data_IF_370398532121
#
_entry.id   IF_370398532121
#
_cell.length_a   1.000
_cell.length_b   1.000
_cell.length_c   1.000
_cell.angle_alpha   90.00
_cell.angle_beta   90.00
_cell.angle_gamma   90.00
#
_symmetry.space_group_name_H-M   'P 1'
#
loop_
_entity.id
_entity.type
_entity.pdbx_description
1 polymer ?
2 non-polymer ?
3 non-polymer ?
4 non-polymer ?
5 water ?
#
# COMPACT_ATOMS: atom_id res chain seq x y z
N UNK A 2 -21.48 0.02 -27.07
CA UNK A 2 -21.07 -0.03 -25.64
C UNK A 2 -19.91 -0.98 -25.39
N UNK A 3 -19.12 -0.58 -24.41
CA UNK A 3 -17.95 -1.29 -24.01
C UNK A 3 -18.25 -2.71 -23.53
N UNK A 4 -17.36 -3.63 -23.88
CA UNK A 4 -17.40 -4.99 -23.37
C UNK A 4 -17.54 -5.00 -21.83
N UNK A 5 -18.50 -5.80 -21.34
CA UNK A 5 -18.79 -5.88 -19.90
C UNK A 5 -18.27 -7.18 -19.33
N UNK A 6 -17.09 -7.14 -18.72
CA UNK A 6 -16.46 -8.33 -18.22
C UNK A 6 -17.12 -8.88 -16.94
N UNK A 7 -17.76 -8.05 -16.14
CA UNK A 7 -18.48 -8.56 -15.01
C UNK A 7 -19.91 -8.90 -15.37
N UNK A 8 -20.41 -10.06 -14.99
CA UNK A 8 -21.80 -10.43 -15.31
C UNK A 8 -22.77 -9.77 -14.35
N UNK A 9 -22.26 -9.15 -13.30
CA UNK A 9 -23.03 -8.33 -12.36
C UNK A 9 -22.03 -7.56 -11.46
N UNK A 10 -22.47 -6.46 -10.85
CA UNK A 10 -21.57 -5.56 -10.10
C UNK A 10 -21.58 -5.92 -8.61
N UNK A 11 -21.05 -7.10 -8.30
CA UNK A 11 -21.05 -7.58 -6.92
C UNK A 11 -19.78 -8.35 -6.66
N UNK A 12 -19.46 -8.61 -5.41
CA UNK A 12 -18.33 -9.48 -5.11
C UNK A 12 -18.47 -10.82 -5.87
N UNK A 13 -19.69 -11.35 -5.95
CA UNK A 13 -19.91 -12.63 -6.63
C UNK A 13 -19.57 -12.54 -8.10
N UNK A 14 -19.89 -11.41 -8.71
CA UNK A 14 -19.58 -11.25 -10.10
C UNK A 14 -18.07 -11.09 -10.28
N UNK A 15 -17.42 -10.43 -9.36
CA UNK A 15 -15.97 -10.31 -9.44
C UNK A 15 -15.30 -11.67 -9.33
N UNK A 16 -15.76 -12.50 -8.41
CA UNK A 16 -15.16 -13.80 -8.23
C UNK A 16 -15.36 -14.69 -9.46
N UNK A 17 -16.53 -14.65 -10.07
CA UNK A 17 -16.74 -15.48 -11.26
C UNK A 17 -15.78 -14.99 -12.34
N UNK A 18 -15.63 -13.68 -12.44
CA UNK A 18 -14.72 -13.13 -13.44
C UNK A 18 -13.27 -13.58 -13.12
N UNK A 19 -12.85 -13.50 -11.86
CA UNK A 19 -11.47 -13.91 -11.48
C UNK A 19 -11.15 -15.36 -11.88
N UNK A 20 -12.15 -16.22 -11.75
CA UNK A 20 -12.00 -17.64 -12.09
C UNK A 20 -12.09 -17.90 -13.57
N UNK A 21 -12.68 -16.99 -14.34
CA UNK A 21 -12.72 -17.11 -15.78
C UNK A 21 -11.33 -17.04 -16.39
N UNK A 22 -11.20 -17.62 -17.58
CA UNK A 22 -9.94 -17.56 -18.33
C UNK A 22 -9.38 -16.16 -18.65
N UNK A 23 -10.26 -15.19 -18.84
CA UNK A 23 -9.87 -13.80 -19.16
C UNK A 23 -9.00 -13.12 -18.10
N UNK A 24 -9.22 -13.48 -16.84
CA UNK A 24 -8.57 -12.79 -15.74
C UNK A 24 -7.26 -13.45 -15.40
N UNK A 25 -6.19 -12.92 -15.96
CA UNK A 25 -4.89 -13.47 -15.65
C UNK A 25 -3.98 -12.60 -14.80
N UNK A 26 -4.17 -11.30 -14.87
CA UNK A 26 -3.19 -10.39 -14.28
C UNK A 26 -3.92 -9.38 -13.39
N UNK A 27 -3.74 -9.49 -12.08
CA UNK A 27 -4.41 -8.63 -11.11
C UNK A 27 -3.38 -7.63 -10.57
N UNK A 28 -3.76 -6.35 -10.47
CA UNK A 28 -2.97 -5.38 -9.74
C UNK A 28 -3.73 -4.99 -8.48
N UNK A 29 -3.03 -4.98 -7.36
CA UNK A 29 -3.58 -4.48 -6.12
C UNK A 29 -3.05 -3.09 -5.85
N UNK A 30 -3.96 -2.23 -5.38
CA UNK A 30 -3.62 -0.92 -4.86
C UNK A 30 -4.09 -0.90 -3.40
N UNK A 31 -3.14 -0.76 -2.49
CA UNK A 31 -3.37 -0.90 -1.05
C UNK A 31 -2.81 0.24 -0.22
N UNK A 32 -3.61 0.66 0.76
CA UNK A 32 -3.30 1.75 1.68
C UNK A 32 -3.42 1.34 3.14
N UNK A 33 -3.49 2.35 4.02
CA UNK A 33 -3.30 2.17 5.47
C UNK A 33 -4.41 1.32 6.05
N UNK A 34 -5.55 1.31 5.39
CA UNK A 34 -6.60 0.44 5.79
C UNK A 34 -6.29 -1.07 5.81
N UNK A 35 -5.29 -1.52 5.08
CA UNK A 35 -5.01 -2.96 5.13
C UNK A 35 -4.15 -3.33 6.33
N UNK A 36 -3.63 -2.34 7.07
CA UNK A 36 -2.72 -2.59 8.17
C UNK A 36 -3.28 -2.20 9.54
N UNK A 37 -4.43 -1.55 9.58
CA UNK A 37 -5.02 -1.17 10.87
C UNK A 37 -5.42 -2.40 11.74
N UNK A 38 -5.86 -3.49 11.11
CA UNK A 38 -6.18 -4.68 11.86
C UNK A 38 -4.93 -5.34 12.40
N UNK A 39 -3.77 -4.95 11.90
CA UNK A 39 -2.48 -5.37 12.49
C UNK A 39 -1.94 -4.48 13.61
N UNK A 40 -2.75 -3.53 14.06
CA UNK A 40 -2.39 -2.64 15.14
C UNK A 40 -1.62 -1.41 14.69
N UNK A 41 -1.66 -1.07 13.39
CA UNK A 41 -1.00 0.11 12.84
C UNK A 41 -2.06 1.13 12.37
N UNK A 42 -2.28 2.19 13.15
CA UNK A 42 -3.28 3.24 12.89
C UNK A 42 -2.96 3.98 11.62
N UNK A 43 -4.00 4.48 10.95
CA UNK A 43 -3.84 5.06 9.59
C UNK A 43 -3.69 6.54 9.49
N UNK A 44 -3.65 7.21 10.66
CA UNK A 44 -3.68 8.68 10.78
C UNK A 44 -4.82 9.39 10.04
N UNK A 45 -6.03 8.99 10.41
CA UNK A 45 -7.20 9.83 10.26
C UNK A 45 -7.02 10.86 11.37
N UNK A 46 -8.08 11.55 11.75
CA UNK A 46 -8.04 12.41 12.96
C UNK A 46 -7.55 11.68 14.24
N UNK A 47 -8.05 10.44 14.52
CA UNK A 47 -7.41 9.65 15.59
C UNK A 47 -6.04 9.10 15.19
N UNK A 51 -2.41 12.38 14.83
CA UNK A 51 -0.98 12.68 14.62
C UNK A 51 -0.59 14.09 15.02
N UNK A 52 -1.45 15.03 14.65
CA UNK A 52 -1.29 16.45 15.00
C UNK A 52 -0.93 16.66 16.49
N UNK A 53 -1.56 15.91 17.39
CA UNK A 53 -1.28 16.03 18.82
C UNK A 53 0.15 15.65 19.19
N UNK A 54 0.62 14.52 18.67
CA UNK A 54 2.02 14.11 18.89
C UNK A 54 3.06 15.15 18.46
N UNK A 55 2.67 16.10 17.62
CA UNK A 55 3.58 17.09 17.05
C UNK A 55 3.86 18.26 17.98
N UNK A 56 2.84 18.67 18.72
CA UNK A 56 2.91 19.89 19.53
C UNK A 56 4.19 19.93 20.39
N UNK A 57 4.51 18.81 21.06
CA UNK A 57 5.67 18.76 21.94
C UNK A 57 7.00 18.94 21.25
N UNK A 58 7.03 18.83 19.92
CA UNK A 58 8.28 18.95 19.18
C UNK A 58 8.62 20.38 18.80
N UNK A 59 7.69 21.32 18.97
CA UNK A 59 7.99 22.73 18.78
C UNK A 59 8.51 23.01 17.39
N UNK A 60 7.69 22.62 16.43
CA UNK A 60 8.00 22.80 15.03
C UNK A 60 7.60 24.21 14.65
N UNK A 61 8.21 24.76 13.61
CA UNK A 61 7.79 26.10 13.21
C UNK A 61 6.36 26.08 12.70
N UNK A 62 5.96 24.96 12.10
CA UNK A 62 4.58 24.67 11.68
C UNK A 62 4.53 23.13 11.56
N UNK A 63 3.34 22.50 11.70
CA UNK A 63 3.19 21.03 11.73
C UNK A 63 3.65 20.24 10.51
N UNK A 64 3.45 20.81 9.34
CA UNK A 64 3.86 20.15 8.12
C UNK A 64 5.38 20.03 8.00
N UNK A 65 6.13 20.82 8.75
CA UNK A 65 7.59 20.69 8.75
C UNK A 65 8.12 19.24 8.98
N UNK A 66 7.33 18.39 9.66
CA UNK A 66 7.74 16.99 9.98
C UNK A 66 7.85 16.10 8.74
N UNK A 67 7.03 16.42 7.72
CA UNK A 67 7.04 15.70 6.50
C UNK A 67 7.99 16.27 5.46
N UNK A 68 8.64 17.41 5.71
CA UNK A 68 9.38 18.10 4.63
C UNK A 68 10.82 17.62 4.62
N UNK A 69 11.31 17.16 3.47
CA UNK A 69 12.70 16.74 3.36
C UNK A 69 13.63 17.89 3.77
N UNK A 70 13.35 19.08 3.25
CA UNK A 70 14.14 20.25 3.61
C UNK A 70 14.33 20.42 5.10
N UNK A 71 13.24 20.31 5.85
CA UNK A 71 13.29 20.53 7.27
C UNK A 71 13.96 19.31 7.94
N UNK A 72 13.62 18.10 7.47
CA UNK A 72 14.32 16.89 8.01
C UNK A 72 15.87 17.07 8.06
N UNK A 73 16.43 17.48 6.92
CA UNK A 73 17.89 17.58 6.79
C UNK A 73 18.56 18.56 7.72
N UNK A 74 17.86 19.59 8.16
CA UNK A 74 18.47 20.51 9.13
C UNK A 74 18.07 20.19 10.55
N UNK A 75 16.87 19.61 10.73
CA UNK A 75 16.41 19.33 12.08
C UNK A 75 15.74 17.93 12.06
N UNK A 76 16.56 16.87 11.97
CA UNK A 76 16.08 15.48 11.86
C UNK A 76 15.49 14.90 13.17
N UNK A 77 15.77 15.51 14.31
CA UNK A 77 15.41 14.93 15.60
C UNK A 77 13.90 14.74 15.86
N UNK A 78 13.05 15.70 15.47
CA UNK A 78 11.60 15.50 15.58
C UNK A 78 11.14 14.27 14.84
N UNK A 79 11.52 14.14 13.56
CA UNK A 79 11.15 12.96 12.80
C UNK A 79 11.55 11.69 13.56
N UNK A 80 12.80 11.58 14.02
CA UNK A 80 13.26 10.33 14.65
C UNK A 80 12.61 10.06 16.00
N UNK A 81 12.16 11.11 16.68
CA UNK A 81 11.45 10.93 17.92
C UNK A 81 10.03 10.44 17.60
N UNK A 82 9.41 11.00 16.57
CA UNK A 82 8.10 10.54 16.17
C UNK A 82 8.14 9.09 15.74
N UNK A 83 9.18 8.74 14.97
CA UNK A 83 9.31 7.39 14.45
C UNK A 83 9.38 6.41 15.64
N UNK A 84 10.05 6.83 16.71
CA UNK A 84 10.08 5.98 17.91
C UNK A 84 8.68 5.80 18.51
N UNK A 85 7.96 6.88 18.65
CA UNK A 85 6.64 6.89 19.24
C UNK A 85 5.67 6.03 18.42
N UNK A 86 5.80 6.10 17.11
CA UNK A 86 4.93 5.39 16.21
C UNK A 86 5.39 3.98 15.79
N UNK A 87 6.56 3.53 16.21
CA UNK A 87 7.12 2.26 15.75
C UNK A 87 6.18 1.11 16.17
N UNK A 88 5.68 0.30 15.20
CA UNK A 88 4.83 -0.82 15.72
C UNK A 88 5.54 -1.77 16.66
N UNK A 89 4.78 -2.25 17.66
CA UNK A 89 5.25 -3.23 18.62
C UNK A 89 5.27 -4.65 18.08
N UNK A 90 4.55 -4.91 16.98
CA UNK A 90 4.75 -6.16 16.30
C UNK A 90 4.36 -6.02 14.83
N UNK A 91 4.80 -6.99 14.04
CA UNK A 91 4.69 -6.98 12.59
C UNK A 91 4.09 -8.31 12.09
N UNK A 92 2.79 -8.45 12.29
CA UNK A 92 2.06 -9.60 11.79
C UNK A 92 1.18 -9.16 10.66
N UNK A 93 1.51 -9.53 9.42
CA UNK A 93 0.65 -9.13 8.30
C UNK A 93 -0.79 -9.66 8.48
N UNK A 94 -1.74 -9.00 7.85
CA UNK A 94 -3.16 -9.26 8.02
C UNK A 94 -3.63 -10.30 7.03
N UNK A 95 -4.87 -10.78 7.26
CA UNK A 95 -5.52 -11.59 6.31
C UNK A 95 -5.42 -11.03 4.88
N UNK A 96 -5.68 -9.74 4.75
CA UNK A 96 -5.56 -9.04 3.48
C UNK A 96 -4.18 -9.19 2.86
N UNK A 97 -3.11 -8.95 3.63
CA UNK A 97 -1.78 -9.13 3.07
C UNK A 97 -1.59 -10.58 2.54
N UNK A 98 -2.07 -11.57 3.30
CA UNK A 98 -1.92 -12.98 2.89
C UNK A 98 -2.77 -13.36 1.70
N UNK A 99 -3.89 -12.66 1.55
CA UNK A 99 -4.69 -12.80 0.33
C UNK A 99 -3.83 -12.41 -0.88
N UNK A 100 -3.07 -11.34 -0.72
CA UNK A 100 -2.13 -10.96 -1.78
C UNK A 100 -1.01 -11.97 -2.01
N UNK A 101 -0.52 -12.59 -0.96
CA UNK A 101 0.44 -13.68 -1.08
C UNK A 101 -0.14 -14.90 -1.83
N UNK A 102 -1.43 -15.19 -1.61
CA UNK A 102 -2.07 -16.21 -2.40
C UNK A 102 -2.10 -15.81 -3.87
N UNK A 103 -2.46 -14.56 -4.18
CA UNK A 103 -2.39 -14.10 -5.53
C UNK A 103 -1.02 -14.30 -6.15
N UNK A 104 0.04 -14.01 -5.41
CA UNK A 104 1.38 -14.18 -5.95
C UNK A 104 1.64 -15.66 -6.31
N UNK A 105 1.37 -16.54 -5.34
CA UNK A 105 1.67 -17.97 -5.49
C UNK A 105 0.81 -18.66 -6.50
N UNK A 106 -0.36 -18.12 -6.79
CA UNK A 106 -1.20 -18.67 -7.88
C UNK A 106 -0.93 -18.03 -9.24
N UNK A 107 0.08 -17.18 -9.33
CA UNK A 107 0.53 -16.57 -10.60
C UNK A 107 -0.42 -15.51 -11.07
N UNK A 108 -1.21 -14.93 -10.17
CA UNK A 108 -2.22 -13.96 -10.58
C UNK A 108 -1.79 -12.53 -10.35
N UNK A 109 -0.81 -12.34 -9.47
CA UNK A 109 -0.42 -11.00 -9.09
C UNK A 109 0.59 -10.40 -10.07
N UNK A 110 0.11 -9.44 -10.86
CA UNK A 110 1.04 -8.64 -11.65
C UNK A 110 1.82 -7.65 -10.80
N UNK A 111 1.14 -6.96 -9.86
CA UNK A 111 1.84 -5.98 -9.02
C UNK A 111 1.01 -5.56 -7.81
N UNK A 112 1.68 -5.28 -6.69
CA UNK A 112 1.07 -4.61 -5.57
C UNK A 112 1.65 -3.25 -5.49
N UNK A 113 0.82 -2.24 -5.73
CA UNK A 113 1.19 -0.88 -5.46
C UNK A 113 0.74 -0.56 -4.05
N UNK A 114 1.68 -0.24 -3.15
CA UNK A 114 1.33 0.06 -1.78
C UNK A 114 1.67 1.49 -1.42
N UNK A 115 0.78 2.15 -0.70
CA UNK A 115 1.12 3.39 -0.06
C UNK A 115 1.74 3.21 1.36
N UNK A 116 1.84 1.97 1.85
CA UNK A 116 2.24 1.75 3.23
C UNK A 116 3.75 1.70 3.32
N UNK A 117 4.28 2.06 4.48
CA UNK A 117 5.71 2.05 4.71
C UNK A 117 6.09 1.01 5.74
N UNK A 118 5.11 0.17 6.14
CA UNK A 118 5.30 -0.71 7.31
C UNK A 118 6.02 -2.06 7.05
N UNK A 119 6.32 -2.34 5.78
CA UNK A 119 6.99 -3.55 5.32
C UNK A 119 6.15 -4.86 5.42
N UNK A 120 4.89 -4.76 5.82
CA UNK A 120 4.09 -6.04 6.06
C UNK A 120 3.90 -6.79 4.75
N UNK A 121 3.86 -6.10 3.61
CA UNK A 121 3.81 -6.80 2.31
C UNK A 121 4.98 -7.77 2.15
N UNK A 122 6.18 -7.32 2.51
CA UNK A 122 7.37 -8.13 2.41
C UNK A 122 7.36 -9.22 3.44
N UNK A 123 6.91 -8.88 4.62
CA UNK A 123 6.85 -9.90 5.68
C UNK A 123 5.90 -11.01 5.29
N UNK A 124 4.88 -10.65 4.53
CA UNK A 124 3.89 -11.64 4.10
C UNK A 124 4.42 -12.47 2.91
N UNK A 125 5.62 -12.13 2.36
CA UNK A 125 6.24 -12.88 1.29
C UNK A 125 6.07 -12.27 -0.13
N UNK A 126 5.62 -11.04 -0.28
CA UNK A 126 5.69 -10.39 -1.54
C UNK A 126 7.15 -10.01 -1.72
N UNK A 127 7.67 -10.17 -2.95
CA UNK A 127 9.10 -9.88 -3.23
C UNK A 127 9.23 -8.53 -3.86
N UNK A 128 10.45 -8.05 -3.94
CA UNK A 128 10.71 -6.77 -4.54
C UNK A 128 10.06 -6.60 -5.90
N UNK A 129 10.19 -7.60 -6.75
CA UNK A 129 9.64 -7.53 -8.08
C UNK A 129 8.09 -7.48 -8.07
N UNK A 130 7.42 -7.86 -6.94
CA UNK A 130 5.96 -7.87 -6.86
C UNK A 130 5.49 -6.51 -6.46
N UNK A 131 6.41 -5.69 -5.94
CA UNK A 131 6.03 -4.48 -5.21
C UNK A 131 6.43 -3.17 -5.87
N UNK A 132 5.54 -2.20 -5.73
CA UNK A 132 5.86 -0.81 -5.92
C UNK A 132 5.46 -0.12 -4.63
N UNK A 133 6.46 0.29 -3.88
CA UNK A 133 6.27 0.98 -2.64
C UNK A 133 6.20 2.43 -2.98
N UNK A 134 4.99 2.87 -3.29
CA UNK A 134 4.78 4.13 -3.89
C UNK A 134 5.24 5.20 -2.98
N UNK A 135 5.18 4.97 -1.66
CA UNK A 135 5.62 6.00 -0.70
C UNK A 135 6.88 5.65 0.01
N UNK A 136 7.61 4.72 -0.58
CA UNK A 136 8.87 4.30 -0.03
C UNK A 136 8.62 3.35 1.09
N UNK A 137 9.64 3.14 1.93
CA UNK A 137 9.50 2.09 2.94
C UNK A 137 10.57 2.27 3.96
N UNK A 138 10.29 1.76 5.17
CA UNK A 138 11.30 1.70 6.19
C UNK A 138 12.27 0.54 6.00
N UNK A 139 11.94 -0.39 5.08
CA UNK A 139 12.73 -1.61 4.93
C UNK A 139 14.20 -1.34 4.71
N UNK A 140 14.50 -0.26 3.98
CA UNK A 140 15.89 0.18 3.85
C UNK A 140 16.00 1.65 4.14
N UNK A 141 17.23 2.04 4.48
CA UNK A 141 17.57 3.43 4.68
C UNK A 141 18.88 3.73 3.97
N UNK A 142 19.11 5.01 3.61
CA UNK A 142 20.36 5.39 2.95
C UNK A 142 20.98 6.66 3.54
N UNK A 143 22.29 6.68 3.57
CA UNK A 143 23.02 7.93 3.75
C UNK A 143 22.56 8.96 2.72
N UNK A 144 22.25 10.16 3.18
CA UNK A 144 21.75 11.24 2.29
C UNK A 144 22.81 11.97 1.43
N UNK A 145 24.10 11.72 1.68
CA UNK A 145 25.13 12.31 0.83
C UNK A 145 25.23 11.68 -0.57
N UNK A 146 25.13 12.51 -1.59
CA UNK A 146 25.01 12.04 -2.99
C UNK A 146 26.22 11.20 -3.43
N UNK A 147 27.40 11.54 -2.94
CA UNK A 147 28.59 10.74 -3.27
C UNK A 147 28.76 9.48 -2.43
N UNK A 148 27.92 9.20 -1.44
CA UNK A 148 28.12 8.03 -0.59
C UNK A 148 26.96 7.05 -0.75
N UNK A 149 25.78 7.44 -0.29
CA UNK A 149 24.59 6.60 -0.49
C UNK A 149 24.64 5.21 0.18
N UNK A 150 25.55 4.97 1.10
CA UNK A 150 25.59 3.70 1.82
C UNK A 150 24.16 3.29 2.28
N UNK A 151 23.82 2.02 2.06
CA UNK A 151 22.55 1.46 2.48
C UNK A 151 22.56 0.74 3.85
N UNK A 152 21.52 0.96 4.65
CA UNK A 152 21.40 0.30 5.97
C UNK A 152 20.08 -0.45 6.04
N UNK A 153 20.11 -1.64 6.66
CA UNK A 153 18.92 -2.47 6.78
C UNK A 153 18.07 -1.96 7.91
N UNK A 154 16.85 -2.46 8.00
CA UNK A 154 15.92 -2.04 9.04
C UNK A 154 16.42 -2.39 10.46
N UNK A 155 17.18 -3.46 10.62
CA UNK A 155 17.67 -3.80 11.96
C UNK A 155 18.52 -2.65 12.51
N UNK A 156 19.36 -2.10 11.64
CA UNK A 156 20.27 -0.96 11.95
C UNK A 156 19.49 0.31 12.30
N UNK A 157 18.52 0.65 11.46
CA UNK A 157 17.69 1.82 11.67
C UNK A 157 16.87 1.72 12.94
N UNK A 158 16.28 0.55 13.20
CA UNK A 158 15.43 0.36 14.39
C UNK A 158 16.19 0.64 15.65
N UNK A 159 17.42 0.13 15.69
CA UNK A 159 18.27 0.29 16.88
C UNK A 159 18.58 1.77 17.16
N UNK A 160 18.81 2.52 16.11
CA UNK A 160 19.05 3.95 16.25
C UNK A 160 17.79 4.64 16.77
N UNK A 161 16.65 4.23 16.23
CA UNK A 161 15.38 4.83 16.64
C UNK A 161 15.09 4.58 18.12
N UNK A 162 15.21 3.33 18.52
CA UNK A 162 14.95 2.97 19.91
C UNK A 162 16.01 3.50 20.86
N UNK A 163 17.29 3.51 20.46
CA UNK A 163 18.37 4.13 21.27
C UNK A 163 18.30 5.64 21.28
N UNK A 164 17.47 6.24 20.43
CA UNK A 164 17.40 7.71 20.30
C UNK A 164 18.74 8.34 19.95
N UNK A 165 19.49 7.67 19.08
CA UNK A 165 20.71 8.20 18.53
C UNK A 165 20.40 8.61 17.12
N UNK A 166 20.64 9.86 16.78
CA UNK A 166 20.37 10.28 15.41
C UNK A 166 21.23 9.46 14.46
N UNK A 167 20.61 8.77 13.49
CA UNK A 167 21.42 7.89 12.64
C UNK A 167 22.37 8.64 11.71
N UNK A 168 23.67 8.36 11.89
CA UNK A 168 24.69 8.85 11.03
C UNK A 168 25.38 7.73 10.25
N UNK A 169 25.83 8.06 9.06
CA UNK A 169 26.50 7.11 8.23
C UNK A 169 27.90 6.77 8.75
N UNK A 170 28.19 5.47 8.74
CA UNK A 170 29.51 5.00 9.24
C UNK A 170 30.64 5.36 8.29
N UNK A 171 30.35 5.52 7.01
CA UNK A 171 31.38 5.96 6.08
C UNK A 171 31.67 7.47 6.12
N UNK A 172 30.63 8.30 6.18
CA UNK A 172 30.87 9.72 5.98
C UNK A 172 30.30 10.65 7.04
N UNK A 173 29.60 10.11 8.04
CA UNK A 173 28.86 10.86 9.05
C UNK A 173 27.70 11.79 8.62
N UNK A 174 27.25 11.67 7.38
CA UNK A 174 26.01 12.34 7.00
C UNK A 174 24.79 11.63 7.62
N UNK A 175 23.65 12.32 7.63
CA UNK A 175 22.38 11.73 8.10
C UNK A 175 22.09 10.47 7.30
N UNK A 176 21.50 9.49 7.95
CA UNK A 176 20.95 8.32 7.22
C UNK A 176 19.46 8.43 7.32
N UNK A 177 18.74 8.33 6.18
CA UNK A 177 17.29 8.55 6.14
C UNK A 177 16.58 7.25 5.71
N UNK A 178 15.47 6.90 6.38
CA UNK A 178 14.61 5.78 5.88
C UNK A 178 14.15 6.04 4.47
N UNK A 179 14.04 5.00 3.66
CA UNK A 179 13.70 5.17 2.27
C UNK A 179 12.18 5.51 2.02
N UNK A 180 11.54 6.27 2.92
CA UNK A 180 10.20 6.76 2.73
C UNK A 180 10.23 8.11 2.03
N UNK A 181 9.19 8.42 1.31
CA UNK A 181 9.19 9.63 0.48
C UNK A 181 8.67 10.80 1.30
N UNK A 182 9.58 11.67 1.70
CA UNK A 182 9.20 12.87 2.38
C UNK A 182 8.67 13.85 1.31
N UNK A 183 7.88 14.82 1.73
CA UNK A 183 7.42 15.84 0.77
C UNK A 183 8.65 16.63 0.35
N UNK A 184 8.81 16.80 -0.97
CA UNK A 184 10.04 17.36 -1.54
C UNK A 184 10.73 16.33 -2.42
N UNK A 185 10.59 15.05 -2.10
CA UNK A 185 11.29 14.03 -2.83
C UNK A 185 10.44 13.55 -3.95
N UNK A 186 11.11 12.99 -4.94
CA UNK A 186 10.50 12.28 -6.05
C UNK A 186 10.03 10.86 -5.69
N UNK A 187 8.90 10.44 -6.22
CA UNK A 187 8.47 9.08 -6.05
C UNK A 187 9.57 8.13 -6.51
N UNK A 188 9.57 6.91 -5.97
CA UNK A 188 10.70 6.08 -6.34
C UNK A 188 10.77 5.88 -7.86
N UNK A 189 11.97 5.70 -8.40
CA UNK A 189 12.13 5.43 -9.84
C UNK A 189 11.30 4.24 -10.28
N UNK A 190 11.33 3.20 -9.44
CA UNK A 190 10.56 1.99 -9.72
C UNK A 190 9.08 2.25 -10.02
N UNK A 191 8.47 3.17 -9.28
CA UNK A 191 7.11 3.57 -9.55
C UNK A 191 6.89 3.93 -11.04
N UNK A 192 7.76 4.77 -11.58
CA UNK A 192 7.55 5.26 -12.96
C UNK A 192 7.74 4.22 -14.03
N UNK A 193 8.76 3.40 -13.90
CA UNK A 193 8.98 2.32 -14.84
C UNK A 193 7.79 1.33 -14.92
N UNK A 194 7.35 0.82 -13.76
CA UNK A 194 6.33 -0.21 -13.69
C UNK A 194 4.99 0.23 -14.17
N UNK A 195 4.60 1.42 -13.75
CA UNK A 195 3.25 1.84 -13.98
C UNK A 195 2.84 1.75 -15.46
N UNK A 196 3.69 2.27 -16.36
CA UNK A 196 3.39 2.29 -17.79
C UNK A 196 3.08 0.88 -18.28
N UNK A 197 4.08 0.02 -18.22
CA UNK A 197 3.92 -1.37 -18.55
C UNK A 197 2.64 -1.96 -17.85
N UNK A 198 2.68 -2.00 -16.53
CA UNK A 198 1.68 -2.74 -15.74
C UNK A 198 0.26 -2.47 -16.17
N UNK A 199 -0.07 -1.19 -16.27
CA UNK A 199 -1.43 -0.79 -16.45
C UNK A 199 -2.05 -1.00 -17.84
N UNK A 200 -1.26 -1.41 -18.81
CA UNK A 200 -1.82 -1.86 -20.09
C UNK A 200 -2.22 -3.34 -19.98
N UNK A 201 -1.41 -4.13 -19.24
CA UNK A 201 -1.58 -5.58 -19.13
C UNK A 201 -2.57 -6.03 -18.05
N UNK A 202 -3.19 -5.11 -17.31
CA UNK A 202 -4.03 -5.49 -16.14
C UNK A 202 -5.49 -5.90 -16.46
N UNK A 203 -5.90 -7.07 -15.94
CA UNK A 203 -7.25 -7.64 -16.13
C UNK A 203 -8.23 -7.30 -14.98
N UNK A 204 -7.69 -7.00 -13.80
CA UNK A 204 -8.51 -6.68 -12.62
C UNK A 204 -7.72 -5.77 -11.68
N UNK A 205 -8.38 -4.74 -11.17
CA UNK A 205 -7.77 -3.82 -10.25
C UNK A 205 -8.47 -4.08 -8.91
N UNK A 206 -7.70 -4.45 -7.91
CA UNK A 206 -8.18 -4.68 -6.57
C UNK A 206 -7.66 -3.56 -5.67
N UNK A 207 -8.55 -2.73 -5.17
CA UNK A 207 -8.19 -1.52 -4.42
C UNK A 207 -8.69 -1.69 -2.98
N UNK A 208 -7.78 -1.71 -2.04
CA UNK A 208 -8.09 -2.08 -0.67
C UNK A 208 -7.51 -1.10 0.32
N UNK A 209 -8.37 -0.64 1.22
CA UNK A 209 -7.86 0.17 2.37
C UNK A 209 -7.23 1.49 1.97
N UNK A 210 -7.75 2.15 0.95
CA UNK A 210 -7.32 3.49 0.59
C UNK A 210 -8.51 4.36 0.18
N UNK A 211 -8.48 5.61 0.59
CA UNK A 211 -9.47 6.59 0.23
C UNK A 211 -9.16 7.21 -1.14
N UNK A 212 -8.02 6.88 -1.74
CA UNK A 212 -7.74 7.34 -3.11
C UNK A 212 -7.70 8.86 -3.19
N UNK A 213 -7.02 9.47 -2.24
CA UNK A 213 -6.96 10.93 -2.18
C UNK A 213 -5.57 11.44 -2.34
N UNK A 214 -4.56 10.60 -2.12
CA UNK A 214 -3.18 11.01 -2.16
C UNK A 214 -2.47 10.39 -3.37
N UNK A 215 -1.37 11.01 -3.76
CA UNK A 215 -0.57 10.57 -4.90
C UNK A 215 0.40 9.48 -4.51
N UNK A 216 0.59 8.51 -5.39
CA UNK A 216 0.07 8.54 -6.78
C UNK A 216 -1.26 7.86 -7.00
N UNK A 217 -1.76 7.13 -5.99
CA UNK A 217 -2.95 6.32 -6.19
C UNK A 217 -4.09 7.02 -6.84
N UNK A 218 -4.27 8.28 -6.47
CA UNK A 218 -5.41 9.05 -6.92
C UNK A 218 -5.49 9.08 -8.47
N UNK A 219 -4.35 9.03 -9.16
CA UNK A 219 -4.35 8.93 -10.65
C UNK A 219 -4.54 7.47 -11.10
N UNK A 220 -3.93 6.53 -10.38
CA UNK A 220 -3.74 5.17 -10.90
C UNK A 220 -4.96 4.44 -11.37
N UNK A 221 -6.11 4.64 -10.73
CA UNK A 221 -7.28 3.86 -11.11
C UNK A 221 -7.73 4.14 -12.56
N UNK A 222 -7.50 5.34 -13.04
CA UNK A 222 -7.92 5.66 -14.39
C UNK A 222 -6.92 5.21 -15.49
N UNK A 223 -5.83 4.55 -15.13
CA UNK A 223 -4.83 4.10 -16.11
C UNK A 223 -5.10 2.70 -16.59
N UNK A 224 -6.01 1.99 -15.94
CA UNK A 224 -6.41 0.70 -16.42
C UNK A 224 -7.25 0.87 -17.68
N UNK A 225 -7.16 -0.08 -18.60
CA UNK A 225 -8.13 -0.14 -19.70
C UNK A 225 -9.56 0.05 -19.22
N UNK A 226 -10.39 0.60 -20.10
CA UNK A 226 -11.74 0.97 -19.75
C UNK A 226 -12.65 -0.19 -19.47
N UNK A 227 -12.36 -1.36 -20.02
CA UNK A 227 -13.16 -2.53 -19.69
C UNK A 227 -12.68 -3.24 -18.42
N UNK A 228 -11.48 -2.94 -17.93
CA UNK A 228 -10.95 -3.67 -16.76
C UNK A 228 -11.79 -3.46 -15.50
N UNK A 229 -12.33 -4.54 -14.93
CA UNK A 229 -13.08 -4.35 -13.68
C UNK A 229 -12.26 -3.83 -12.48
N UNK A 230 -12.92 -3.15 -11.55
CA UNK A 230 -12.26 -2.49 -10.45
C UNK A 230 -13.08 -2.77 -9.22
N UNK A 231 -12.48 -3.48 -8.24
CA UNK A 231 -13.15 -3.79 -7.00
C UNK A 231 -12.49 -2.98 -5.88
N UNK A 232 -13.31 -2.25 -5.12
CA UNK A 232 -12.87 -1.59 -3.92
C UNK A 232 -13.34 -2.34 -2.69
N UNK A 233 -12.43 -2.64 -1.80
CA UNK A 233 -12.77 -3.22 -0.50
C UNK A 233 -12.28 -2.21 0.53
N UNK A 234 -13.23 -1.60 1.22
CA UNK A 234 -12.90 -0.45 2.09
C UNK A 234 -14.06 -0.16 3.04
N UNK A 235 -13.76 0.51 4.14
CA UNK A 235 -14.81 0.89 5.09
C UNK A 235 -15.87 1.81 4.47
N UNK A 236 -15.45 2.69 3.56
CA UNK A 236 -16.37 3.65 2.90
C UNK A 236 -16.08 3.72 1.40
N UNK A 237 -17.07 4.16 0.63
CA UNK A 237 -16.88 4.42 -0.79
C UNK A 237 -15.79 5.42 -0.99
N UNK A 238 -14.99 5.21 -2.02
CA UNK A 238 -13.93 6.15 -2.35
C UNK A 238 -13.71 6.18 -3.85
N UNK A 239 -13.10 7.27 -4.31
CA UNK A 239 -12.63 7.44 -5.67
C UNK A 239 -13.66 7.85 -6.69
N UNK A 240 -14.89 8.19 -6.26
CA UNK A 240 -15.99 8.58 -7.16
C UNK A 240 -15.87 10.00 -7.71
N UNK A 241 -16.29 10.19 -8.99
CA UNK A 241 -16.27 11.51 -9.65
C UNK A 241 -17.65 12.18 -9.59
N UNK A 242 -17.68 13.51 -9.42
CA UNK A 242 -18.94 14.27 -9.30
C UNK A 242 -19.86 14.16 -10.51
N UNK A 246 -14.73 17.03 -18.81
CA UNK A 246 -13.85 17.42 -19.92
C UNK A 246 -14.10 16.69 -21.24
N UNK A 247 -13.25 16.99 -22.25
CA UNK A 247 -13.22 16.26 -23.54
C UNK A 247 -13.31 14.70 -23.50
N UNK A 248 -12.46 14.09 -22.69
CA UNK A 248 -12.29 12.63 -22.69
C UNK A 248 -13.46 11.85 -22.02
N UNK A 249 -14.48 12.56 -21.51
CA UNK A 249 -15.73 11.96 -21.04
C UNK A 249 -15.48 10.67 -20.20
N UNK A 250 -15.87 9.49 -20.70
CA UNK A 250 -15.71 8.23 -19.93
C UNK A 250 -14.29 7.91 -19.41
N UNK A 251 -13.25 8.44 -20.06
CA UNK A 251 -11.86 8.23 -19.62
C UNK A 251 -11.45 9.10 -18.44
N UNK A 252 -12.23 10.15 -18.13
CA UNK A 252 -11.71 11.29 -17.35
C UNK A 252 -12.22 11.48 -15.92
N UNK A 253 -12.54 10.40 -15.24
CA UNK A 253 -12.94 10.50 -13.84
C UNK A 253 -12.65 9.21 -13.08
N UNK A 254 -13.49 8.93 -12.12
CA UNK A 254 -13.14 7.98 -11.08
C UNK A 254 -14.10 6.81 -11.09
N UNK A 255 -14.25 6.18 -9.93
CA UNK A 255 -15.12 5.06 -9.77
C UNK A 255 -16.56 5.45 -10.10
N UNK A 256 -17.27 4.56 -10.78
CA UNK A 256 -18.70 4.70 -10.93
C UNK A 256 -19.38 3.41 -10.53
N UNK A 257 -19.78 3.40 -9.27
CA UNK A 257 -20.40 2.23 -8.67
C UNK A 257 -21.91 2.28 -8.76
N UNK A 258 -22.49 3.48 -8.72
CA UNK A 258 -23.94 3.60 -8.48
C UNK A 258 -24.78 4.20 -9.65
N UNK A 259 -24.15 4.91 -10.58
CA UNK A 259 -24.95 5.47 -11.69
C UNK A 259 -25.65 4.42 -12.55
N UNK A 260 -26.68 4.92 -13.22
CA UNK A 260 -27.37 4.20 -14.25
C UNK A 260 -26.39 3.57 -15.24
N UNK A 261 -25.25 4.22 -15.47
CA UNK A 261 -24.23 3.75 -16.43
C UNK A 261 -23.11 2.87 -15.85
N UNK A 262 -23.14 2.60 -14.56
CA UNK A 262 -22.05 1.84 -13.94
C UNK A 262 -21.98 0.48 -14.63
N UNK A 263 -20.77 0.07 -15.03
CA UNK A 263 -20.60 -1.19 -15.77
C UNK A 263 -19.42 -2.07 -15.32
N UNK A 264 -18.53 -1.56 -14.48
CA UNK A 264 -17.37 -2.37 -14.14
C UNK A 264 -16.74 -2.24 -12.72
N UNK A 265 -17.27 -1.32 -11.91
CA UNK A 265 -16.69 -0.95 -10.64
C UNK A 265 -17.60 -1.45 -9.57
N UNK A 266 -17.02 -2.03 -8.52
CA UNK A 266 -17.79 -2.62 -7.43
C UNK A 266 -17.22 -2.18 -6.07
N UNK A 267 -18.10 -1.82 -5.16
CA UNK A 267 -17.69 -1.42 -3.82
C UNK A 267 -18.20 -2.40 -2.80
N UNK A 268 -17.27 -3.04 -2.10
CA UNK A 268 -17.62 -3.93 -1.00
C UNK A 268 -17.23 -3.19 0.25
N UNK A 269 -18.22 -2.89 1.09
CA UNK A 269 -17.97 -2.00 2.23
C UNK A 269 -17.83 -2.78 3.52
N UNK A 270 -16.72 -2.55 4.19
CA UNK A 270 -16.43 -3.15 5.49
C UNK A 270 -14.93 -3.26 5.66
N UNK A 271 -14.53 -4.12 6.58
CA UNK A 271 -13.13 -4.32 6.90
C UNK A 271 -12.39 -5.08 5.80
N UNK A 272 -11.18 -4.66 5.48
CA UNK A 272 -10.40 -5.33 4.46
C UNK A 272 -10.23 -6.82 4.66
N UNK A 273 -9.93 -7.27 5.89
CA UNK A 273 -9.74 -8.69 6.17
C UNK A 273 -11.00 -9.52 5.85
N UNK A 274 -12.15 -8.95 6.21
CA UNK A 274 -13.42 -9.63 6.05
C UNK A 274 -13.80 -9.70 4.60
N UNK A 275 -13.54 -8.60 3.87
CA UNK A 275 -13.82 -8.60 2.44
C UNK A 275 -12.96 -9.62 1.69
N UNK A 276 -11.67 -9.67 2.03
CA UNK A 276 -10.76 -10.66 1.45
C UNK A 276 -11.14 -12.11 1.80
N UNK A 277 -11.58 -12.33 3.03
CA UNK A 277 -12.02 -13.65 3.45
C UNK A 277 -13.26 -14.04 2.63
N UNK A 278 -14.18 -13.10 2.47
CA UNK A 278 -15.40 -13.32 1.66
C UNK A 278 -15.06 -13.63 0.20
N UNK A 279 -14.16 -12.86 -0.40
CA UNK A 279 -13.74 -13.18 -1.75
C UNK A 279 -13.02 -14.52 -1.86
N UNK A 280 -12.08 -14.77 -0.94
CA UNK A 280 -11.38 -16.05 -0.91
C UNK A 280 -12.46 -17.18 -0.81
N UNK A 281 -13.45 -17.01 0.05
CA UNK A 281 -14.52 -18.05 0.19
C UNK A 281 -15.26 -18.37 -1.13
N UNK A 282 -15.69 -17.32 -1.84
CA UNK A 282 -16.28 -17.48 -3.14
C UNK A 282 -15.37 -18.20 -4.08
N UNK A 283 -14.05 -17.93 -4.00
CA UNK A 283 -13.15 -18.56 -4.94
C UNK A 283 -12.76 -20.01 -4.58
N UNK A 284 -13.18 -20.53 -3.43
CA UNK A 284 -12.74 -21.85 -2.99
C UNK A 284 -11.37 -21.84 -2.28
N UNK A 285 -10.91 -20.65 -1.90
CA UNK A 285 -9.60 -20.50 -1.29
C UNK A 285 -9.67 -20.29 0.22
N UNK A 286 -10.82 -20.42 0.85
CA UNK A 286 -10.92 -20.00 2.22
C UNK A 286 -10.01 -20.85 3.15
N UNK A 287 -10.00 -22.16 2.97
CA UNK A 287 -9.15 -22.99 3.81
C UNK A 287 -7.69 -22.70 3.52
N UNK A 288 -7.30 -22.57 2.25
CA UNK A 288 -5.91 -22.25 1.91
C UNK A 288 -5.47 -20.98 2.59
N UNK A 289 -6.32 -19.97 2.54
CA UNK A 289 -5.98 -18.72 3.23
C UNK A 289 -5.87 -18.83 4.73
N UNK A 290 -6.87 -19.44 5.33
CA UNK A 290 -6.82 -19.69 6.77
C UNK A 290 -5.58 -20.50 7.15
N UNK A 291 -5.20 -21.44 6.31
CA UNK A 291 -4.05 -22.32 6.65
C UNK A 291 -2.76 -21.50 6.51
N UNK A 292 -2.68 -20.69 5.46
CA UNK A 292 -1.55 -19.79 5.25
C UNK A 292 -1.36 -18.81 6.38
N UNK A 293 -2.43 -18.13 6.77
CA UNK A 293 -2.34 -17.18 7.85
C UNK A 293 -1.87 -17.85 9.17
N UNK A 294 -2.41 -18.99 9.49
CA UNK A 294 -2.10 -19.66 10.76
C UNK A 294 -0.64 -20.04 10.82
N UNK A 295 -0.16 -20.64 9.74
CA UNK A 295 1.21 -21.10 9.58
C UNK A 295 2.20 -19.96 9.63
N UNK A 296 1.92 -18.88 8.91
CA UNK A 296 2.83 -17.73 8.88
C UNK A 296 2.81 -16.92 10.17
N UNK A 297 1.63 -16.75 10.77
CA UNK A 297 1.56 -16.04 12.08
C UNK A 297 2.31 -16.88 13.12
N UNK A 298 2.13 -18.19 13.07
CA UNK A 298 2.85 -19.11 13.97
C UNK A 298 4.35 -18.99 13.80
N UNK A 299 4.79 -18.90 12.54
CA UNK A 299 6.20 -18.78 12.27
C UNK A 299 6.78 -17.51 12.90
N UNK A 300 6.03 -16.42 12.86
CA UNK A 300 6.44 -15.19 13.53
C UNK A 300 6.47 -15.37 15.06
N UNK A 301 5.37 -15.86 15.60
CA UNK A 301 5.23 -16.14 17.06
C UNK A 301 6.30 -17.11 17.59
N UNK A 302 6.78 -18.04 16.75
CA UNK A 302 7.80 -18.98 17.18
C UNK A 302 9.15 -18.30 17.34
N UNK A 303 9.35 -17.16 16.69
CA UNK A 303 10.61 -16.41 16.82
C UNK A 303 10.59 -15.39 17.95
N UNK A 304 9.48 -15.26 18.67
CA UNK A 304 9.46 -14.41 19.87
C UNK A 304 9.84 -15.22 21.10
X LIG B 1 27.62 8.13 3.83
X LIG C 1 5.28 6.53 10.57
X LIG C 1 6.52 8.24 10.07
X LIG C 1 5.34 8.81 9.79
X LIG C 1 5.10 10.21 9.26
X LIG C 1 6.05 10.74 8.21
X LIG C 1 6.12 10.13 6.92
X LIG C 1 4.08 7.65 10.07
X LIG C 1 6.51 6.96 10.51
X LIG C 1 5.23 9.11 6.48
X LIG C 1 5.32 8.60 5.22
X LIG C 1 6.87 0.95 10.19
X LIG C 1 6.28 9.05 4.34
X LIG C 1 7.15 10.04 4.70
X LIG C 1 2.76 5.32 10.89
X LIG C 1 3.79 4.71 11.08
X LIG C 1 3.82 3.24 11.45
X LIG C 1 4.46 1.99 10.31
X LIG C 1 6.16 1.93 10.73
X LIG C 1 6.59 2.95 11.48
X LIG C 1 7.91 2.94 11.74
X LIG C 1 8.45 4.14 12.45
X LIG C 1 8.72 1.92 11.30
X LIG C 1 8.17 0.92 10.53
X LIG C 1 8.95 -0.26 10.08
X LIG C 1 5.02 5.30 11.10
X LIG C 1 6.92 11.75 8.53
X LIG C 1 7.88 12.18 7.62
X LIG C 1 7.98 11.62 6.39
X LIG C 1 7.10 10.60 5.99
X LIG D 1 -5.92 6.48 3.78
X LIG D 1 -5.41 7.77 4.30
X LIG D 1 -6.85 6.50 2.63
X LIG D 1 -6.58 5.67 4.99
X LIG D 1 -6.91 4.28 4.82
X LIG D 1 -8.28 4.11 4.19
X LIG D 1 -8.76 2.77 4.51
X LIG D 1 -9.41 5.03 4.64
X LIG D 1 -10.40 5.05 3.62
X LIG D 1 -9.97 4.28 5.86
X LIG D 1 -11.35 4.52 6.14
X LIG D 1 -9.90 2.85 5.35
X LIG D 1 -9.80 1.82 6.39
X LIG D 1 -9.08 1.85 7.57
X LIG D 1 -8.99 0.69 8.18
X LIG D 1 -9.69 -0.16 7.34
X LIG D 1 -9.88 -1.57 7.35
X LIG D 1 -9.32 -2.39 8.23
X LIG D 1 -10.61 -2.11 6.35
X LIG D 1 -11.13 -1.30 5.41
X LIG D 1 -11.00 0.03 5.28
X LIG D 1 -10.24 0.53 6.26
X LIG D 1 -4.63 5.61 3.37
X LIG D 1 -3.59 5.65 2.16
X LIG D 1 -2.80 4.41 2.16
X LIG D 1 -4.19 6.11 0.87
X LIG D 1 -2.52 6.77 2.57
X LIG D 1 -1.99 6.88 3.91
X LIG D 1 -0.70 7.67 3.86
X LIG D 1 -0.14 7.65 5.19
X LIG D 1 0.39 7.08 2.99
X LIG D 1 1.37 8.07 2.62
X LIG D 1 1.01 6.06 3.94
X LIG D 1 2.40 5.80 3.79
X LIG D 1 0.95 6.75 5.28
X LIG D 1 0.65 5.67 6.38
X LIG D 1 1.22 4.40 6.28
X LIG D 1 0.95 3.46 7.26
X LIG D 1 1.48 2.13 7.08
X LIG D 1 2.50 2.00 6.46
X LIG D 1 0.78 1.11 7.62
X LIG D 1 0.15 3.82 8.34
X LIG D 1 -0.37 5.09 8.43
X LIG D 1 -0.13 6.00 7.42
#
# INVERSE_FOLDING_TARGET
GHMERLLDELTLEGVARYMQSERCRRVICLVGAGISTSAGIPDFRSPSTGLYDNLEKYHLPYPEAIFEISYFKKHPEPFFALAKELYPGQFKPTICHYFMRLLKDKGLLLRCYTQNIDTLERIAGLEQEDLVEAHGTFYTSHCVSASCRHEYPLSWMKEKIFSEVTPKCEDCQSLVKPDIVFFGESLPARFFSCMQSDFLKVDLLLVMGTSLQVQPFASLISKAPLSTPRLLINKEKAGQSDPFLGMIMGLGGGMDFDSKKAYRDVAWLGECDQGCLALAELLGWKKELEDLVRREHASIDAQS
ZN ZN
3TE C1 C2 C3 C4 C5 C6 S N1 C7 C8 N2 C9 C10 O C C15 S1 C16 N3 C20 C21 C19 C17 C18 N C14 C13 C12 C11
NAD PA O1A O2A O5B C5B C4B O4B C3B O3B C2B O2B C1B N9A C8A N7A C5A C6A N6A N1A C2A N3A C4A O3 PN O1N O2N O5D C5D C4D O4D C3D O3D C2D O2D C1D N1N C2N C3N C7N O7N N7N C4N C5N C6N
#
